data_IF_425257609221
#
_entry.id   IF_425257609221
#
_cell.length_a   1.000
_cell.length_b   1.000
_cell.length_c   1.000
_cell.angle_alpha   90.00
_cell.angle_beta   90.00
_cell.angle_gamma   90.00
#
_symmetry.space_group_name_H-M   'P 1'
#
loop_
_entity.id
_entity.type
_entity.pdbx_description
1 polymer ?
#
# COMPACT_ATOMS: atom_id res chain seq x y z
N UNK A 1 3.38 -10.72 -17.85
CA UNK A 1 3.05 -11.94 -17.23
C UNK A 1 1.70 -11.87 -16.97
N UNK A 2 1.36 -13.52 -17.67
CA UNK A 2 0.14 -14.29 -16.97
C UNK A 2 0.18 -14.70 -16.29
N UNK A 3 -1.30 -14.05 -15.07
CA UNK A 3 -0.89 -14.72 -13.81
C UNK A 3 -2.56 -15.15 -13.39
N UNK A 4 -3.00 -15.61 -12.67
CA UNK A 4 -3.94 -16.24 -12.48
C UNK A 4 -5.12 -15.40 -11.36
N UNK A 5 -6.34 -15.48 -10.99
CA UNK A 5 -7.23 -14.68 -10.21
C UNK A 5 -6.63 -14.90 -8.53
N UNK A 6 -5.94 -15.91 -8.74
CA UNK A 6 -5.31 -16.03 -7.28
C UNK A 6 -3.97 -15.92 -6.72
N UNK A 7 -2.98 -15.82 -7.97
CA UNK A 7 -2.21 -14.95 -7.66
C UNK A 7 -2.16 -13.13 -7.93
N UNK A 8 -3.02 -12.85 -7.87
CA UNK A 8 -3.44 -10.88 -7.90
C UNK A 8 -4.49 -10.97 -6.54
N UNK A 9 -4.96 -12.07 -6.00
CA UNK A 9 -5.39 -11.96 -4.67
C UNK A 9 -4.33 -12.35 -3.28
N UNK A 10 -3.48 -13.19 -3.79
CA UNK A 10 -1.92 -13.40 -3.27
C UNK A 10 -1.01 -11.75 -2.89
N UNK A 11 -1.50 -11.31 -4.13
CA UNK A 11 -0.56 -10.17 -4.07
C UNK A 11 -0.93 -8.93 -3.44
N UNK A 12 -2.31 -8.43 -3.43
CA UNK A 12 -3.03 -7.61 -2.56
C UNK A 12 -2.62 -8.47 -1.02
N UNK A 13 -3.08 -9.32 -0.71
CA UNK A 13 -3.20 -10.09 0.82
C UNK A 13 -1.46 -9.29 1.22
N UNK A 14 -0.48 -10.63 1.03
CA UNK A 14 0.56 -9.79 0.92
C UNK A 14 0.99 -8.41 1.27
N UNK A 15 0.65 -7.42 0.02
CA UNK A 15 1.16 -6.29 0.21
C UNK A 15 0.59 -5.54 0.96
N UNK A 16 -0.96 -6.14 1.81
CA UNK A 16 -1.61 -5.46 3.02
C UNK A 16 -0.77 -6.15 3.90
N UNK A 17 0.35 -7.04 4.20
CA UNK A 17 0.92 -7.37 5.50
C UNK A 17 2.44 -6.42 5.07
N UNK A 18 2.38 -5.79 4.56
CA UNK A 18 3.81 -4.76 4.40
C UNK A 18 5.03 -6.06 3.64
N UNK A 19 4.70 -7.00 3.11
CA UNK A 19 5.72 -7.98 2.48
C UNK A 19 6.41 -6.62 1.02
N UNK A 20 7.45 -7.27 0.76
CA UNK A 20 8.19 -6.50 0.48
C UNK A 20 7.79 -7.04 -1.43
N UNK A 21 7.84 -6.47 -2.67
CA UNK A 21 7.41 -7.16 -3.82
C UNK A 21 8.19 -8.48 -4.11
N UNK A 22 10.18 -8.37 -4.06
CA UNK A 22 11.09 -9.06 -4.52
C UNK A 22 10.13 -10.27 -3.95
N UNK A 23 9.68 -10.58 -2.38
CA UNK A 23 9.35 -11.42 -1.81
C UNK A 23 8.15 -12.19 -2.19
N UNK A 24 7.16 -11.10 -2.93
CA UNK A 24 5.80 -11.77 -2.93
C UNK A 24 6.01 -12.28 -4.53
N UNK A 25 7.16 -11.97 -5.54
CA UNK A 25 7.74 -12.72 -6.57
C UNK A 25 7.97 -13.87 -6.34
N UNK A 26 9.30 -14.12 -5.45
CA UNK A 26 9.42 -15.80 -4.95
C UNK A 26 8.36 -16.26 -4.62
N UNK A 27 7.60 -15.93 -3.48
CA UNK A 27 6.19 -16.23 -3.44
C UNK A 27 5.36 -17.29 -4.25
N UNK A 28 5.51 -16.06 -5.48
CA UNK A 28 4.34 -16.70 -6.72
C UNK A 28 5.23 -17.50 -7.45
N UNK A 29 6.24 -17.94 -6.97
CA UNK A 29 7.42 -18.77 -7.95
C UNK A 29 7.57 -18.26 -9.69
N UNK A 30 7.45 -16.47 -9.69
CA UNK A 30 8.00 -16.05 -10.99
C UNK A 30 9.33 -15.31 -10.67
N UNK A 31 9.29 -15.17 -11.95
CA UNK A 31 10.77 -13.81 -11.98
C UNK A 31 10.71 -12.88 -11.49
N UNK A 32 11.46 -12.78 -10.31
CA UNK A 32 11.53 -11.05 -9.96
C UNK A 32 11.79 -9.74 -10.55
N UNK A 33 12.82 -9.97 -11.81
CA UNK A 33 12.86 -8.81 -12.48
C UNK A 33 11.78 -8.39 -13.01
N UNK A 34 10.87 -9.47 -13.59
CA UNK A 34 9.74 -8.99 -14.56
C UNK A 34 8.32 -8.55 -13.91
N UNK A 35 8.26 -9.20 -12.78
CA UNK A 35 7.46 -9.17 -11.13
C UNK A 35 7.43 -7.29 -10.88
N UNK A 36 8.48 -7.29 -10.81
CA UNK A 36 9.13 -5.96 -10.39
C UNK A 36 8.94 -4.83 -11.54
N UNK A 37 9.32 -4.99 -13.01
CA UNK A 37 8.88 -4.15 -14.22
C UNK A 37 7.64 -4.24 -14.41
N UNK A 38 6.45 -5.36 -14.09
CA UNK A 38 5.27 -4.89 -14.23
C UNK A 38 4.65 -4.11 -13.36
N UNK A 39 5.11 -4.17 -11.62
CA UNK A 39 4.41 -3.36 -10.84
C UNK A 39 4.71 -2.28 -11.17
N UNK A 40 5.94 -1.40 -11.46
CA UNK A 40 6.36 -0.30 -12.22
C UNK A 40 5.42 0.60 -13.06
N UNK A 41 5.16 -0.61 -13.98
CA UNK A 41 4.59 0.03 -15.03
C UNK A 41 3.21 0.48 -14.75
N UNK A 42 2.16 1.74 -14.92
CA UNK A 42 0.74 2.05 -14.98
C UNK A 42 -0.06 1.40 -15.40
N UNK A 43 -0.80 1.01 -14.83
CA UNK A 43 -2.28 0.10 -15.34
C UNK A 43 -1.78 -1.09 -15.54
N UNK A 44 -1.10 -1.70 -14.94
CA UNK A 44 -1.09 -3.34 -15.08
C UNK A 44 -1.83 -3.84 -13.50
N UNK A 45 -2.38 -5.03 -13.73
CA UNK A 45 -3.18 -5.82 -13.38
C UNK A 45 -2.06 -5.74 -11.67
N UNK A 46 -1.05 -6.19 -11.83
CA UNK A 46 0.02 -6.45 -10.98
C UNK A 46 0.20 -5.29 -9.90
N UNK A 47 0.27 -4.18 -10.26
CA UNK A 47 0.35 -2.59 -9.58
C UNK A 47 -1.19 -2.64 -9.11
N UNK A 48 -1.83 -2.51 -9.93
CA UNK A 48 -3.45 -2.45 -9.26
C UNK A 48 -3.53 -3.28 -7.76
N UNK A 49 -3.26 -4.50 -8.25
CA UNK A 49 -3.18 -5.57 -7.07
C UNK A 49 -2.54 -5.32 -5.98
N UNK A 50 -1.38 -4.76 -5.82
CA UNK A 50 -0.22 -4.34 -4.94
C UNK A 50 -0.93 -3.26 -4.05
N UNK A 51 -0.45 -2.19 -5.21
CA UNK A 51 -1.48 -0.81 -4.62
C UNK A 51 -2.97 -0.76 -4.02
N UNK A 52 -3.23 -1.97 -4.24
CA UNK A 52 -5.09 -2.08 -3.26
C UNK A 52 -4.59 -2.56 -2.09
N UNK A 53 -3.82 -3.65 -2.20
CA UNK A 53 -3.49 -4.33 -0.64
C UNK A 53 -2.99 -2.92 0.38
N UNK A 54 -1.60 -2.54 -0.48
CA UNK A 54 -1.10 -1.26 0.58
C UNK A 54 -1.81 -0.04 0.46
N UNK A 55 -2.79 0.07 -0.04
CA UNK A 55 -3.52 1.27 0.74
C UNK A 55 -4.93 1.13 1.45
N UNK A 56 -5.29 -0.38 1.70
CA UNK A 56 -5.83 -1.00 2.74
C UNK A 56 -5.44 -0.81 4.17
N UNK A 57 -3.83 -1.33 4.23
CA UNK A 57 -3.16 -1.17 5.23
C UNK A 57 -2.62 0.02 5.86
N UNK A 58 -2.38 1.42 4.78
CA UNK A 58 -2.28 2.51 4.84
C UNK A 58 -3.75 3.09 5.66
N UNK A 59 -5.28 2.86 5.22
CA UNK A 59 -6.20 3.41 5.95
C UNK A 59 -6.52 2.92 6.59
N UNK A 60 -6.30 1.42 7.18
CA UNK A 60 -6.65 0.96 8.73
C UNK A 60 -5.68 1.45 9.56
N UNK A 61 -4.47 1.48 9.33
CA UNK A 61 -3.16 2.26 10.34
C UNK A 61 -3.48 3.99 10.19
N UNK A 62 -3.65 4.54 9.39
CA UNK A 62 -4.51 6.36 9.74
C UNK A 62 -5.61 6.10 10.33
N UNK A 63 -6.98 5.40 10.03
CA UNK A 63 -7.76 5.32 11.14
C UNK A 63 -7.54 5.04 12.88
N UNK A 64 -6.95 3.93 13.01
CA UNK A 64 -6.23 3.69 14.21
C UNK A 64 -5.54 5.02 14.90
N UNK A 65 -4.57 5.54 14.21
CA UNK A 65 -4.09 7.27 14.73
C UNK A 65 -4.60 7.96 15.03
N UNK A 66 -6.16 7.79 13.67
CA UNK A 66 -6.71 9.25 14.49
C UNK A 66 -7.56 8.99 15.25
N UNK A 67 -8.03 7.70 15.73
CA UNK A 67 -9.02 6.98 16.70
C UNK A 67 -7.71 7.61 18.01
N UNK A 68 -6.49 7.03 18.05
CA UNK A 68 -5.90 7.27 19.13
C UNK A 68 -5.60 8.47 19.82
N UNK A 69 -5.36 9.79 18.40
CA UNK A 69 -5.27 11.12 18.50
C UNK A 69 -6.28 11.32 18.94
N UNK A 70 -7.59 11.05 18.94
CA UNK A 70 -8.81 11.69 19.66
C UNK A 70 -8.80 11.23 20.93
N UNK A 71 -8.19 10.23 21.47
CA UNK A 71 -7.94 9.67 22.66
C UNK A 71 -7.26 10.47 23.78
N UNK A 72 -6.52 11.29 22.99
CA UNK A 72 -5.56 12.39 23.51
C UNK A 72 -4.01 11.84 23.63
N UNK A 73 -3.75 10.82 22.96
CA UNK A 73 -2.11 10.63 22.75
C UNK A 73 -1.24 11.50 21.79
N UNK A 74 -0.68 12.46 22.37
CA UNK A 74 0.32 13.10 22.39
C UNK A 74 1.07 12.65 20.89
N UNK A 75 1.56 11.60 20.94
CA UNK A 75 2.27 10.79 19.68
C UNK A 75 1.50 10.96 18.54
N UNK A 76 0.70 10.61 18.29
CA UNK A 76 -0.70 10.21 17.87
C UNK A 76 -1.50 11.25 16.84
N UNK A 77 -1.34 12.54 17.80
CA UNK A 77 -1.65 13.85 17.52
C UNK A 77 -0.56 14.18 16.66
N UNK A 78 0.52 14.00 17.22
CA UNK A 78 1.83 14.64 15.93
C UNK A 78 1.90 14.44 14.43
N UNK A 79 1.46 12.93 14.82
CA UNK A 79 1.69 11.92 13.72
C UNK A 79 0.28 12.46 12.47
N UNK A 80 -1.01 12.51 13.19
CA UNK A 80 -1.88 13.11 12.54
C UNK A 80 -2.00 14.49 11.94
N UNK A 81 -1.18 15.21 12.55
CA UNK A 81 -0.84 17.24 12.14
C UNK A 81 0.43 16.85 10.93
N UNK A 82 1.13 15.85 11.08
CA UNK A 82 1.66 15.79 9.54
C UNK A 82 0.89 15.26 8.61
N UNK A 83 0.01 14.13 8.42
CA UNK A 83 -0.51 14.00 7.64
C UNK A 83 -1.48 15.30 6.89
N UNK A 84 -2.49 15.96 7.74
CA UNK A 84 -2.94 16.65 7.61
C UNK A 84 -2.02 17.95 6.62
N UNK A 85 -0.90 18.50 7.23
CA UNK A 85 -0.01 19.13 5.99
C UNK A 85 0.39 18.46 4.97
N UNK A 86 0.49 17.31 4.72
CA UNK A 86 0.96 16.85 3.50
C UNK A 86 -0.41 17.10 2.72
N UNK A 87 -1.57 16.90 3.09
CA UNK A 87 -2.53 17.02 2.15
C UNK A 87 -2.89 18.48 1.89
N UNK A 88 -2.46 19.18 3.11
CA UNK A 88 -2.95 21.09 2.44
C UNK A 88 -1.73 21.14 1.15
N UNK A 89 -0.42 20.72 1.69
CA UNK A 89 0.55 20.89 0.19
C UNK A 89 0.12 20.65 -1.36
N UNK A 90 -0.91 19.36 -0.95
CA UNK A 90 -1.38 18.83 -2.03
C UNK A 90 -2.90 19.26 -3.01
N UNK A 91 -3.57 19.45 -2.12
CA UNK A 91 -4.50 20.43 -2.01
C UNK A 91 -4.53 21.88 -3.64
N UNK A 92 -3.40 22.77 -3.26
CA UNK A 92 -3.32 23.63 -4.29
C UNK A 92 -3.37 22.90 -5.93
N UNK A 93 -2.69 21.54 -6.10
CA UNK A 93 -2.68 20.74 -7.94
C UNK A 93 -4.01 19.86 -7.58
N UNK A 94 -5.24 19.95 -7.16
CA UNK A 94 -6.18 19.46 -7.31
C UNK A 94 -7.15 20.55 -7.59
#
# INVERSE_FOLDING_TARGET
MNLSADHYKSIEELSYRLIPPTLIAINLEVDETDFLEELRTPGTEIRKAFYKGYLKIMIETREAIIQTAKNGSNPAQTELIKFTREINHRLPYE
#
